data_IF_337077482247
#
_entry.id   IF_337077482247
#
_cell.length_a   1.000
_cell.length_b   1.000
_cell.length_c   1.000
_cell.angle_alpha   90.00
_cell.angle_beta   90.00
_cell.angle_gamma   90.00
#
_symmetry.space_group_name_H-M   'P 1'
#
loop_
_entity.id
_entity.type
_entity.pdbx_description
1 polymer ?
#
# COMPACT_ATOMS: atom_id res chain seq x y z
N UNK A 1 -48.37 23.12 13.69
CA UNK A 1 -47.69 23.36 12.27
C UNK A 1 -48.71 24.80 11.68
N UNK A 2 -48.52 25.62 11.40
CA UNK A 2 -49.71 26.41 10.34
C UNK A 2 -50.01 25.56 8.87
N UNK A 3 -50.84 25.87 8.60
CA UNK A 3 -50.93 25.13 6.76
C UNK A 3 -50.05 25.86 5.85
N UNK A 4 -49.54 27.20 6.09
CA UNK A 4 -49.35 28.20 5.35
C UNK A 4 -47.70 27.58 5.23
N UNK A 5 -47.70 27.00 7.12
CA UNK A 5 -45.81 26.57 6.89
C UNK A 5 -45.63 25.52 6.00
N UNK A 6 -46.80 24.45 5.72
CA UNK A 6 -46.20 23.30 5.16
C UNK A 6 -46.34 23.77 3.79
N UNK A 7 -47.46 24.71 3.28
CA UNK A 7 -47.40 25.10 1.73
C UNK A 7 -46.26 25.77 1.10
N UNK A 8 -45.37 26.39 2.24
CA UNK A 8 -44.05 27.24 1.89
C UNK A 8 -43.20 25.90 1.76
N UNK A 9 -43.23 25.38 2.27
CA UNK A 9 -42.23 23.94 2.42
C UNK A 9 -42.42 23.27 1.26
N UNK A 10 -43.66 22.82 0.83
CA UNK A 10 -43.43 21.98 -0.50
C UNK A 10 -43.25 23.10 -1.47
N UNK A 11 -43.66 24.74 -1.40
CA UNK A 11 -43.25 24.81 -2.86
C UNK A 11 -41.59 25.34 -2.90
N UNK A 12 -40.57 25.62 -1.38
CA UNK A 12 -39.52 25.37 -1.84
C UNK A 12 -39.07 24.01 -2.56
N UNK A 13 -39.47 23.08 -2.23
CA UNK A 13 -38.93 21.57 -2.29
C UNK A 13 -39.31 21.09 -3.82
N UNK A 14 -40.66 21.55 -4.34
CA UNK A 14 -40.65 21.20 -5.92
C UNK A 14 -39.88 21.99 -6.65
N UNK A 15 -39.69 23.06 -6.22
CA UNK A 15 -38.48 24.42 -7.15
C UNK A 15 -37.16 23.48 -7.33
N UNK A 16 -36.50 22.60 -5.89
CA UNK A 16 -35.28 21.78 -5.82
C UNK A 16 -35.50 20.51 -6.92
N UNK A 17 -36.73 19.98 -6.41
CA UNK A 17 -36.89 18.68 -6.88
C UNK A 17 -38.06 17.99 -7.41
N UNK A 18 -38.40 18.83 -8.68
CA UNK A 18 -39.72 18.83 -9.68
C UNK A 18 -40.47 17.60 -9.73
N UNK A 19 -39.34 16.00 -9.28
CA UNK A 19 -39.89 14.92 -9.71
C UNK A 19 -40.40 14.34 -8.39
N UNK A 20 -40.64 14.71 -7.41
CA UNK A 20 -41.17 14.04 -5.91
C UNK A 20 -40.70 13.35 -5.61
N UNK A 21 -39.71 12.15 -5.81
CA UNK A 21 -39.41 11.49 -5.66
C UNK A 21 -38.42 11.00 -4.68
N UNK A 22 -37.28 12.04 -4.58
CA UNK A 22 -36.36 12.03 -3.46
C UNK A 22 -36.57 11.06 -1.88
N UNK A 23 -36.11 10.41 -1.28
CA UNK A 23 -36.13 10.53 -0.35
C UNK A 23 -36.22 11.41 1.16
N UNK A 24 -35.22 12.68 0.31
CA UNK A 24 -35.28 13.90 0.94
C UNK A 24 -36.28 14.81 1.02
N UNK A 25 -37.20 14.47 -0.51
CA UNK A 25 -38.06 15.16 -0.21
C UNK A 25 -39.59 14.76 0.30
N UNK A 26 -38.99 13.02 0.62
CA UNK A 26 -40.05 12.55 1.39
C UNK A 26 -40.35 13.12 3.05
N UNK A 27 -38.68 12.88 2.89
CA UNK A 27 -38.30 13.65 4.80
C UNK A 27 -39.07 14.81 5.10
N UNK A 28 -38.44 16.31 4.12
CA UNK A 28 -39.02 16.98 4.45
C UNK A 28 -40.75 17.19 4.68
N UNK A 29 -41.47 16.68 3.80
CA UNK A 29 -42.56 16.13 3.64
C UNK A 29 -43.01 15.41 5.16
N UNK A 30 -42.37 15.06 5.86
CA UNK A 30 -42.69 14.33 6.97
C UNK A 30 -43.22 12.60 6.66
N UNK A 31 -43.06 11.92 5.12
CA UNK A 31 -43.10 10.49 4.67
C UNK A 31 -42.46 9.75 5.23
N UNK A 32 -40.82 9.61 5.12
CA UNK A 32 -39.44 9.51 5.19
C UNK A 32 -38.52 9.60 6.31
N UNK A 33 -38.52 9.21 7.68
CA UNK A 33 -38.00 9.77 8.82
C UNK A 33 -35.95 8.67 8.32
N UNK A 34 -35.18 9.56 8.36
CA UNK A 34 -33.96 8.89 8.20
C UNK A 34 -33.71 8.29 9.29
N UNK A 35 -33.33 6.57 9.06
CA UNK A 35 -32.52 6.31 10.00
C UNK A 35 -31.52 7.00 11.23
N UNK A 36 -31.96 6.88 12.75
CA UNK A 36 -30.51 7.32 13.22
C UNK A 36 -29.18 6.62 13.30
N UNK A 37 -29.00 6.20 12.05
CA UNK A 37 -27.62 5.18 12.20
C UNK A 37 -26.32 6.71 11.90
N UNK A 38 -25.68 6.18 13.42
CA UNK A 38 -24.92 6.55 13.42
C UNK A 38 -23.03 6.18 12.80
N UNK A 39 -21.85 7.23 12.68
CA UNK A 39 -20.81 6.74 11.92
C UNK A 39 -20.20 5.41 12.48
N UNK A 40 -20.46 4.84 13.54
CA UNK A 40 -20.04 3.79 14.11
C UNK A 40 -20.16 2.44 13.35
N UNK A 41 -21.89 2.46 13.44
CA UNK A 41 -22.57 1.23 13.09
C UNK A 41 -22.65 1.46 11.55
N UNK A 42 -22.19 2.30 10.54
CA UNK A 42 -22.12 2.50 9.57
C UNK A 42 -20.26 2.02 9.59
N UNK A 43 -19.22 1.98 10.20
CA UNK A 43 -18.18 2.08 10.01
C UNK A 43 -18.25 0.57 10.24
N UNK A 44 -18.61 -0.49 11.08
CA UNK A 44 -19.43 -1.88 11.05
C UNK A 44 -19.76 -2.55 10.03
N UNK A 45 -20.61 -1.84 9.51
CA UNK A 45 -21.59 -2.57 7.77
C UNK A 45 -20.57 -1.98 6.64
N UNK A 46 -19.19 -1.29 6.66
CA UNK A 46 -18.84 -0.60 5.71
C UNK A 46 -18.27 -2.24 4.26
N UNK A 47 -17.91 -3.34 5.24
CA UNK A 47 -17.40 -4.63 3.88
C UNK A 47 -18.84 -5.08 3.38
N UNK A 48 -19.61 -4.88 4.00
CA UNK A 48 -21.30 -5.26 3.37
C UNK A 48 -21.89 -4.19 2.46
N UNK A 49 -21.27 -3.21 2.79
CA UNK A 49 -22.05 -1.41 2.05
C UNK A 49 -21.04 -1.49 0.63
N UNK A 50 -19.93 -1.92 1.27
CA UNK A 50 -18.81 -1.72 -0.35
C UNK A 50 -18.19 -3.40 -0.38
N UNK A 51 -18.88 -4.30 -0.72
CA UNK A 51 -18.75 -5.50 -1.18
C UNK A 51 -17.52 -5.82 -2.58
N UNK A 52 -17.00 -4.96 -3.85
CA UNK A 52 -16.56 -4.58 -4.74
C UNK A 52 -15.02 -4.19 -3.97
N UNK A 53 -14.77 -3.18 -2.87
CA UNK A 53 -13.79 -2.84 -2.33
C UNK A 53 -13.07 -4.01 -1.56
N UNK A 54 -13.60 -4.82 -1.32
CA UNK A 54 -12.97 -6.29 0.13
C UNK A 54 -13.00 -7.13 -0.61
N UNK A 55 -13.59 -7.48 -2.13
CA UNK A 55 -13.96 -9.13 -2.42
C UNK A 55 -12.64 -9.81 -2.74
N UNK A 56 -11.62 -8.81 -3.01
CA UNK A 56 -10.30 -9.45 -3.45
C UNK A 56 -9.27 -9.66 -2.04
N UNK A 57 -9.65 -9.46 -0.81
CA UNK A 57 -8.96 -8.86 -0.11
C UNK A 57 -9.16 -10.83 0.89
N UNK A 58 -8.22 -11.31 1.63
CA UNK A 58 -8.09 -11.94 2.65
C UNK A 58 -8.84 -11.11 3.86
N UNK A 59 -8.81 -12.40 4.62
CA UNK A 59 -9.33 -11.73 6.46
C UNK A 59 -8.49 -10.65 7.11
N UNK A 60 -7.17 -10.56 6.81
CA UNK A 60 -6.44 -9.89 7.52
C UNK A 60 -6.49 -8.16 6.41
N UNK A 61 -6.57 -8.50 5.48
CA UNK A 61 -6.82 -7.10 4.17
C UNK A 61 -7.85 -6.27 4.94
N UNK A 62 -9.12 -7.40 5.02
CA UNK A 62 -10.66 -6.84 5.06
C UNK A 62 -10.31 -6.48 6.58
N UNK A 63 -10.06 -7.12 7.29
CA UNK A 63 -9.67 -6.58 9.15
C UNK A 63 -9.15 -5.21 8.87
N UNK A 64 -7.91 -4.87 8.61
CA UNK A 64 -7.42 -3.71 8.51
C UNK A 64 -7.95 -2.77 7.39
N UNK A 65 -8.58 -3.13 6.14
CA UNK A 65 -9.88 -2.00 5.58
C UNK A 65 -10.79 -1.62 6.29
N UNK A 66 -11.16 -2.17 7.07
CA UNK A 66 -12.75 -1.97 8.21
C UNK A 66 -11.96 -1.26 9.24
N UNK A 67 -10.99 -1.70 9.85
CA UNK A 67 -10.30 -0.94 11.35
C UNK A 67 -10.37 0.64 10.78
N UNK A 68 -9.68 1.04 9.81
CA UNK A 68 -9.49 2.16 9.37
C UNK A 68 -10.93 3.24 9.49
N UNK A 69 -12.27 3.03 8.98
CA UNK A 69 -13.03 3.28 8.85
C UNK A 69 -13.72 3.22 10.87
N UNK A 70 -13.47 2.51 11.62
CA UNK A 70 -13.93 2.22 12.69
C UNK A 70 -12.56 3.63 13.77
N UNK A 71 -11.84 3.66 13.42
CA UNK A 71 -10.77 4.42 13.99
C UNK A 71 -11.73 5.70 13.71
N UNK A 72 -11.59 5.74 12.55
CA UNK A 72 -12.38 7.66 12.39
C UNK A 72 -13.62 8.08 12.76
N UNK A 73 -14.68 7.14 12.71
CA UNK A 73 -15.92 7.41 13.21
C UNK A 73 -15.94 7.45 14.72
N UNK A 74 -14.95 6.46 15.57
CA UNK A 74 -14.68 6.46 16.99
C UNK A 74 -13.96 7.84 17.35
N UNK A 75 -13.23 8.19 16.41
CA UNK A 75 -12.17 9.27 16.89
C UNK A 75 -12.81 10.59 16.28
N UNK A 76 -14.07 10.41 15.76
CA UNK A 76 -15.05 11.70 15.56
C UNK A 76 -16.48 12.06 16.69
N UNK A 77 -16.57 10.53 17.14
CA UNK A 77 -17.48 10.44 17.64
C UNK A 77 -17.35 11.09 19.55
N UNK A 78 -15.88 10.68 19.66
CA UNK A 78 -14.77 11.16 20.79
C UNK A 78 -14.91 12.38 21.14
N UNK A 79 -15.16 13.20 19.99
CA UNK A 79 -15.16 14.90 19.48
C UNK A 79 -16.23 15.16 19.77
N UNK A 80 -17.72 14.72 19.17
CA UNK A 80 -18.54 15.39 18.23
C UNK A 80 -19.77 14.63 19.04
N UNK A 81 -19.34 13.86 19.83
CA UNK A 81 -20.86 12.81 20.36
C UNK A 81 -21.17 11.33 19.46
N UNK A 82 -22.04 10.81 20.02
CA UNK A 82 -22.52 9.78 19.37
C UNK A 82 -23.56 10.41 18.58
N UNK A 83 -24.19 10.53 17.11
CA UNK A 83 -25.18 11.14 16.76
C UNK A 83 -25.59 10.85 15.65
N UNK A 84 -27.03 10.41 15.34
CA UNK A 84 -26.92 9.91 13.49
C UNK A 84 -26.42 10.68 12.56
N UNK A 85 -26.17 10.25 11.84
CA UNK A 85 -25.29 10.76 10.35
C UNK A 85 -26.38 11.73 9.90
N UNK A 86 -27.44 11.63 9.42
CA UNK A 86 -28.53 12.66 9.44
C UNK A 86 -28.10 14.26 10.08
N UNK A 87 -27.47 14.19 11.41
CA UNK A 87 -27.42 15.65 12.23
C UNK A 87 -26.35 15.95 12.30
N UNK A 88 -25.53 15.14 11.47
CA UNK A 88 -23.79 15.64 11.52
C UNK A 88 -23.86 17.29 10.75
N UNK A 89 -23.79 17.94 11.01
CA UNK A 89 -23.60 19.18 10.57
C UNK A 89 -22.60 19.77 9.84
N UNK A 90 -22.24 21.05 9.05
CA UNK A 90 -20.75 21.49 8.63
C UNK A 90 -19.87 22.10 9.71
N UNK A 91 -20.84 22.33 11.07
CA UNK A 91 -20.48 22.59 12.23
C UNK A 91 -19.65 22.07 12.94
N UNK A 92 -20.08 21.02 12.80
CA UNK A 92 -19.30 19.45 13.51
C UNK A 92 -17.96 18.92 12.96
N UNK A 93 -18.00 19.00 11.38
CA UNK A 93 -16.94 19.20 10.57
C UNK A 93 -16.05 20.05 10.60
N UNK A 94 -16.49 21.34 10.69
CA UNK A 94 -15.45 21.92 10.82
C UNK A 94 -15.00 22.40 12.11
N UNK A 95 -15.56 21.63 13.45
CA UNK A 95 -15.03 21.26 15.00
C UNK A 95 -14.10 20.67 14.76
N UNK A 96 -14.15 19.09 14.07
CA UNK A 96 -13.58 18.32 13.71
C UNK A 96 -11.85 18.71 12.97
N UNK A 97 -12.32 19.33 12.04
CA UNK A 97 -11.15 19.88 11.14
C UNK A 97 -10.40 20.23 12.24
N UNK A 98 -10.71 21.57 13.39
CA UNK A 98 -10.10 22.33 14.12
C UNK A 98 -9.51 22.02 15.22
N UNK A 99 -9.64 20.88 15.72
CA UNK A 99 -9.38 19.81 16.51
C UNK A 99 -7.61 19.05 15.84
N UNK A 100 -8.20 18.32 14.60
CA UNK A 100 -6.66 18.03 13.78
C UNK A 100 -5.49 18.87 13.53
N UNK A 101 -6.37 20.35 13.08
CA UNK A 101 -5.18 20.90 13.01
C UNK A 101 -4.70 21.59 14.24
N UNK A 102 -5.02 21.50 15.47
CA UNK A 102 -4.08 21.84 16.54
C UNK A 102 -3.43 20.57 16.86
N UNK A 103 -3.80 19.36 16.60
CA UNK A 103 -3.11 18.38 16.93
C UNK A 103 -1.41 18.34 15.43
N UNK A 104 -1.70 18.89 14.95
CA UNK A 104 -1.07 18.90 13.64
C UNK A 104 0.20 20.19 14.03
N UNK A 105 -0.37 21.39 14.46
CA UNK A 105 0.53 22.45 15.06
C UNK A 105 1.13 21.81 16.35
N UNK A 106 0.56 20.84 17.16
CA UNK A 106 1.06 20.59 18.32
C UNK A 106 2.38 19.67 17.82
N UNK A 107 2.51 19.04 16.66
CA UNK A 107 3.57 18.09 15.71
C UNK A 107 3.27 16.72 16.30
N UNK A 108 1.68 16.36 16.94
CA UNK A 108 1.64 15.26 17.41
C UNK A 108 0.91 13.94 16.27
N UNK A 109 0.58 14.87 15.09
CA UNK A 109 -0.16 14.27 13.79
C UNK A 109 0.37 14.82 12.68
N UNK A 110 0.74 14.47 11.72
CA UNK A 110 1.04 15.01 10.33
C UNK A 110 -0.58 15.03 9.51
N UNK A 111 -0.23 16.29 8.88
CA UNK A 111 -1.09 16.56 7.71
C UNK A 111 -1.96 15.32 6.99
N UNK A 112 -1.02 15.02 6.20
CA UNK A 112 -1.26 13.84 5.54
C UNK A 112 -2.23 13.09 6.40
N UNK A 113 -2.03 12.57 7.65
CA UNK A 113 -2.68 11.53 8.99
C UNK A 113 -4.31 12.62 8.95
N UNK A 114 -4.26 13.60 9.50
CA UNK A 114 -5.42 14.19 9.25
C UNK A 114 -6.59 13.79 7.99
N UNK A 115 -6.25 14.40 7.27
CA UNK A 115 -6.64 14.20 5.60
C UNK A 115 -7.32 13.03 5.35
N UNK A 116 -6.48 11.91 6.36
CA UNK A 116 -7.41 10.58 5.43
C UNK A 116 -8.74 10.42 6.44
N UNK A 117 -8.19 10.91 7.84
CA UNK A 117 -8.93 10.46 8.73
C UNK A 117 -11.05 11.58 8.17
N UNK A 118 -10.46 12.68 7.46
CA UNK A 118 -11.56 13.44 6.88
C UNK A 118 -11.95 12.48 5.64
N UNK A 119 -10.93 12.08 4.97
CA UNK A 119 -11.42 10.91 3.90
C UNK A 119 -12.66 10.42 4.45
N UNK A 120 -11.92 9.52 5.45
CA UNK A 120 -12.81 8.22 5.43
C UNK A 120 -13.91 8.75 6.01
N UNK A 121 -14.30 9.68 6.75
CA UNK A 121 -15.71 10.41 7.25
C UNK A 121 -16.57 10.71 6.20
N UNK A 122 -15.45 10.90 5.13
CA UNK A 122 -16.85 11.71 4.02
C UNK A 122 -17.18 10.15 3.01
N UNK A 123 -16.50 9.31 3.11
CA UNK A 123 -16.84 7.97 2.04
C UNK A 123 -17.51 7.56 3.12
N UNK A 124 -17.62 6.92 4.91
CA UNK A 124 -18.75 6.51 5.67
C UNK A 124 -19.99 7.41 4.68
N UNK A 125 -20.27 8.62 5.23
CA UNK A 125 -21.46 9.49 4.85
C UNK A 125 -22.00 9.43 3.84
N UNK A 126 -21.25 9.39 2.57
CA UNK A 126 -21.59 9.05 1.24
C UNK A 126 -22.15 7.19 0.89
N UNK A 127 -21.55 6.58 1.41
CA UNK A 127 -21.97 5.13 1.19
C UNK A 127 -23.25 5.11 2.36
N UNK A 128 -23.35 6.09 3.15
CA UNK A 128 -24.69 5.83 4.10
C UNK A 128 -25.88 6.40 3.21
N UNK A 129 -25.56 7.75 2.48
CA UNK A 129 -26.82 7.94 1.63
C UNK A 129 -27.04 6.82 0.26
N UNK A 130 -25.57 6.53 -0.14
CA UNK A 130 -25.85 5.47 -1.26
C UNK A 130 -26.52 3.89 -1.28
N UNK A 131 -26.44 4.21 0.35
CA UNK A 131 -27.09 2.58 0.86
C UNK A 131 -28.91 2.76 0.70
N UNK A 132 -29.38 3.93 1.50
CA UNK A 132 -30.52 4.43 1.47
C UNK A 132 -30.92 4.85 0.29
N UNK A 133 -30.41 5.16 -1.25
CA UNK A 133 -30.89 5.00 -2.19
C UNK A 133 -31.34 7.02 -2.54
N UNK A 134 -30.20 7.47 -1.63
CA UNK A 134 -30.89 9.31 -1.78
C UNK A 134 -29.46 9.72 -2.61
N UNK A 135 -29.83 10.06 -3.87
CA UNK A 135 -28.76 10.59 -4.59
C UNK A 135 -28.54 12.46 -4.39
N UNK A 136 -29.58 13.04 -3.27
CA UNK A 136 -29.58 14.44 -2.92
C UNK A 136 -29.79 14.24 -1.76
N UNK A 137 -28.28 14.35 -0.94
CA UNK A 137 -28.07 14.93 0.47
C UNK A 137 -26.62 15.81 0.02
N UNK A 138 -26.17 16.59 1.23
CA UNK A 138 -25.01 16.96 1.28
C UNK A 138 -24.26 16.29 2.73
N UNK A 139 -22.89 16.45 2.05
CA UNK A 139 -21.66 15.58 3.13
C UNK A 139 -21.04 16.99 3.61
N UNK A 140 -20.94 16.74 4.89
CA UNK A 140 -20.63 17.51 5.81
C UNK A 140 -19.37 17.94 5.61
N UNK A 141 -18.02 16.49 5.22
CA UNK A 141 -16.92 16.77 5.15
C UNK A 141 -16.50 16.50 3.51
N UNK A 142 -17.14 16.77 2.48
CA UNK A 142 -16.73 17.02 1.39
C UNK A 142 -15.62 18.13 1.19
N UNK A 143 -15.15 19.25 1.32
CA UNK A 143 -14.54 20.48 1.47
C UNK A 143 -13.56 20.34 2.78
N UNK A 144 -13.64 19.10 3.19
CA UNK A 144 -12.99 19.32 5.08
C UNK A 144 -11.49 18.57 4.95
N UNK A 145 -10.41 19.59 4.73
CA UNK A 145 -9.26 19.57 4.47
C UNK A 145 -7.95 20.58 4.95
N UNK A 146 -7.32 20.02 5.51
CA UNK A 146 -6.03 20.97 6.02
C UNK A 146 -5.17 21.50 4.57
N UNK A 147 -5.26 22.48 4.28
CA UNK A 147 -4.56 22.65 2.96
C UNK A 147 -2.92 23.06 3.19
N UNK A 148 -2.63 22.42 2.20
CA UNK A 148 -0.48 22.31 2.12
C UNK A 148 -0.09 21.53 3.51
N UNK A 149 0.79 21.31 3.90
CA UNK A 149 1.69 20.95 4.62
C UNK A 149 1.98 21.77 5.53
N UNK A 150 2.08 21.58 7.16
CA UNK A 150 2.39 22.32 8.16
C UNK A 150 3.67 23.07 7.75
N UNK A 151 3.88 24.34 8.39
CA UNK A 151 5.50 25.09 8.60
C UNK A 151 6.16 23.84 8.92
N UNK A 152 6.07 23.21 10.15
CA UNK A 152 7.03 22.12 10.66
C UNK A 152 7.21 21.20 9.54
N UNK A 153 6.19 20.41 8.64
CA UNK A 153 6.30 19.59 7.78
C UNK A 153 7.23 19.98 6.17
N UNK A 154 6.92 21.13 6.10
CA UNK A 154 8.11 21.95 5.14
C UNK A 154 9.17 22.12 5.53
N UNK A 155 9.64 22.62 6.52
CA UNK A 155 10.66 22.80 7.40
C UNK A 155 11.93 22.10 7.02
N UNK A 156 11.46 20.56 7.32
CA UNK A 156 12.07 19.45 7.40
C UNK A 156 12.54 19.39 5.70
N UNK A 157 13.45 19.03 5.63
CA UNK A 157 14.69 19.04 4.35
C UNK A 157 13.71 17.66 4.12
N UNK A 158 13.60 17.18 2.38
CA UNK A 158 13.20 16.21 2.29
C UNK A 158 13.53 14.78 2.54
N UNK A 159 12.75 14.47 3.39
CA UNK A 159 13.25 13.33 4.43
C UNK A 159 13.73 12.42 3.03
N UNK A 160 14.67 11.56 2.73
CA UNK A 160 15.09 10.61 2.18
C UNK A 160 14.66 9.07 3.08
N UNK A 161 13.92 8.62 2.59
CA UNK A 161 13.27 7.40 3.26
C UNK A 161 15.35 6.50 3.68
N UNK A 162 14.96 6.29 4.42
CA UNK A 162 16.44 5.62 5.12
C UNK A 162 16.85 4.20 4.40
N UNK A 163 17.59 3.82 4.51
CA UNK A 163 18.41 2.77 3.69
C UNK A 163 19.17 2.68 4.59
N UNK A 164 19.57 1.19 4.65
CA UNK A 164 20.39 0.33 5.39
C UNK A 164 21.83 -0.04 4.34
N UNK A 165 22.77 0.22 4.52
CA UNK A 165 24.05 0.43 3.91
C UNK A 165 24.33 -1.57 2.97
N UNK A 166 24.83 -1.42 2.08
CA UNK A 166 25.00 -3.03 1.42
C UNK A 166 25.64 -3.96 2.53
N UNK A 167 26.66 -3.22 3.05
CA UNK A 167 27.81 -3.95 4.34
C UNK A 167 26.84 -3.96 5.37
N UNK A 168 25.97 -3.63 6.02
CA UNK A 168 25.04 -3.87 7.00
C UNK A 168 24.09 -4.71 6.48
N UNK A 169 23.34 -4.95 5.23
CA UNK A 169 22.56 -6.37 4.96
C UNK A 169 23.30 -7.46 4.96
N UNK A 170 24.22 -7.35 4.28
CA UNK A 170 25.30 -8.35 4.46
C UNK A 170 25.91 -9.14 5.65
N UNK A 171 26.06 -7.97 6.03
CA UNK A 171 26.95 -8.63 7.90
C UNK A 171 25.81 -9.28 8.53
N UNK A 172 24.43 -8.50 8.37
CA UNK A 172 23.45 -8.41 9.53
C UNK A 172 22.00 -9.81 9.00
N UNK A 173 21.93 -9.75 7.51
CA UNK A 173 20.61 -10.43 7.54
C UNK A 173 21.28 -11.13 6.35
N UNK A 174 21.84 -10.85 5.19
CA UNK A 174 22.39 -12.10 4.78
C UNK A 174 23.28 -13.64 5.41
N UNK A 175 24.41 -13.02 6.20
CA UNK A 175 25.25 -13.97 6.91
C UNK A 175 24.17 -14.68 7.76
N UNK A 176 22.90 -14.37 8.38
CA UNK A 176 21.90 -15.18 8.89
C UNK A 176 22.50 -15.04 10.32
N UNK A 177 23.95 -14.59 10.72
CA UNK A 177 24.18 -14.56 12.51
C UNK A 177 23.45 -14.11 13.62
N UNK A 178 23.14 -12.96 12.94
CA UNK A 178 22.56 -12.09 13.56
C UNK A 178 20.82 -11.82 13.73
N UNK A 179 20.30 -13.03 13.37
CA UNK A 179 18.99 -13.13 13.08
C UNK A 179 18.81 -15.12 13.53
N UNK A 180 19.81 -15.53 14.45
CA UNK A 180 19.33 -16.67 14.93
C UNK A 180 18.44 -16.75 15.84
N UNK A 181 17.97 -16.00 16.32
CA UNK A 181 16.50 -15.92 17.65
C UNK A 181 15.48 -15.64 16.79
N UNK A 182 15.61 -15.46 15.89
CA UNK A 182 14.50 -14.96 14.93
C UNK A 182 13.94 -16.38 14.08
N UNK A 183 12.66 -16.75 14.07
CA UNK A 183 12.12 -18.17 13.76
C UNK A 183 12.21 -18.13 12.08
N UNK A 184 12.40 -19.11 11.47
CA UNK A 184 13.35 -19.40 10.45
C UNK A 184 12.43 -18.82 8.92
N UNK A 185 11.23 -18.98 8.78
CA UNK A 185 10.24 -18.45 8.01
C UNK A 185 10.81 -16.39 8.06
N UNK A 186 10.54 -15.76 9.15
CA UNK A 186 10.83 -14.60 9.36
C UNK A 186 12.38 -14.42 8.77
N UNK A 187 13.10 -14.61 9.01
CA UNK A 187 14.93 -14.65 8.60
C UNK A 187 14.84 -14.95 7.06
N UNK A 188 14.09 -15.67 6.13
CA UNK A 188 14.25 -15.75 5.22
C UNK A 188 12.84 -14.71 4.18
N UNK A 189 11.77 -14.42 4.66
CA UNK A 189 11.18 -13.27 4.45
C UNK A 189 12.11 -12.41 4.97
N UNK A 190 13.06 -11.83 5.31
CA UNK A 190 13.89 -10.88 5.53
C UNK A 190 14.94 -10.97 4.72
N UNK A 191 15.55 -12.01 4.22
CA UNK A 191 16.16 -12.28 3.01
C UNK A 191 15.96 -12.07 1.58
N UNK A 192 14.36 -12.12 1.51
CA UNK A 192 13.89 -12.06 0.21
C UNK A 192 13.97 -10.92 0.07
N UNK A 193 13.17 -9.89 1.32
CA UNK A 193 12.72 -8.45 0.65
C UNK A 193 13.85 -7.89 0.39
N UNK A 194 15.03 -8.02 1.33
CA UNK A 194 16.54 -7.26 1.26
C UNK A 194 16.91 -7.32 -0.54
N UNK A 195 16.91 -8.59 -0.47
CA UNK A 195 17.46 -9.43 -2.49
C UNK A 195 16.51 -9.30 -3.57
N UNK A 196 15.30 -8.86 -3.28
CA UNK A 196 14.34 -8.42 -4.62
C UNK A 196 13.83 -6.98 -4.49
N UNK A 197 13.54 -6.49 -3.36
CA UNK A 197 12.77 -5.40 -2.82
C UNK A 197 11.21 -5.22 -2.99
N UNK A 198 10.91 -6.52 -2.62
CA UNK A 198 9.63 -6.97 -2.40
C UNK A 198 9.07 -6.31 -1.67
N UNK A 199 7.56 -6.18 -1.59
CA UNK A 199 6.99 -5.36 -0.16
C UNK A 199 6.83 -6.86 1.24
N UNK A 200 6.99 -6.83 2.16
CA UNK A 200 7.06 -7.99 3.12
C UNK A 200 5.66 -8.68 2.44
N UNK A 201 4.18 -8.02 2.62
CA UNK A 201 3.29 -8.51 2.13
C UNK A 201 2.99 -9.49 0.81
N UNK A 202 3.94 -8.98 0.13
CA UNK A 202 4.13 -9.65 -1.49
C UNK A 202 4.65 -11.33 -1.25
N UNK A 203 5.67 -11.41 -0.12
CA UNK A 203 6.72 -12.30 0.31
C UNK A 203 5.64 -13.63 1.09
N UNK A 204 5.72 -12.64 2.27
CA UNK A 204 4.58 -13.79 3.06
C UNK A 204 3.14 -14.21 2.81
N UNK A 205 2.75 -13.49 2.02
CA UNK A 205 1.79 -14.33 1.58
C UNK A 205 1.19 -15.04 -0.05
N UNK A 206 2.65 -15.24 -0.60
CA UNK A 206 2.88 -15.85 -1.26
C UNK A 206 2.00 -17.41 -1.57
N UNK A 207 1.47 -17.95 -2.51
CA UNK A 207 0.77 -19.57 -2.14
C UNK A 207 1.85 -20.44 -3.04
N UNK A 208 2.00 -21.27 -2.87
CA UNK A 208 2.95 -22.22 -3.55
C UNK A 208 2.82 -22.68 -4.59
N UNK A 209 1.51 -21.83 -5.36
CA UNK A 209 1.84 -22.11 -6.84
C UNK A 209 2.29 -20.71 -7.72
N UNK A 210 2.41 -20.02 -6.74
CA UNK A 210 3.51 -18.52 -6.92
C UNK A 210 5.00 -18.87 -7.18
N UNK A 211 5.52 -19.74 -6.66
CA UNK A 211 7.14 -20.13 -6.51
C UNK A 211 7.42 -21.10 -7.59
N UNK A 212 8.19 -20.62 -8.30
CA UNK A 212 8.54 -21.44 -9.43
C UNK A 212 10.25 -21.38 -9.51
N UNK A 213 10.13 -22.40 -8.65
CA UNK A 213 11.73 -23.23 -8.28
C UNK A 213 12.44 -23.81 -9.38
N UNK A 214 11.83 -24.70 -10.36
CA UNK A 214 12.29 -25.22 -11.19
C UNK A 214 12.44 -25.27 -12.60
N UNK A 215 11.76 -23.51 -13.33
CA UNK A 215 12.23 -22.70 -13.96
C UNK A 215 13.12 -22.74 -14.74
N UNK A 216 13.46 -22.25 -15.79
CA UNK A 216 14.93 -22.10 -16.18
C UNK A 216 15.47 -20.45 -15.77
N UNK A 217 14.92 -20.10 -15.25
CA UNK A 217 15.05 -18.65 -14.59
C UNK A 217 13.99 -18.73 -13.20
N UNK A 218 14.74 -19.50 -11.86
CA UNK A 218 13.69 -19.41 -10.64
C UNK A 218 13.17 -18.03 -10.26
N UNK A 219 11.90 -17.90 -10.39
CA UNK A 219 10.82 -17.20 -9.83
C UNK A 219 9.95 -16.63 -8.92
N UNK A 220 9.37 -15.76 -8.38
CA UNK A 220 8.50 -16.15 -7.83
C UNK A 220 7.57 -15.04 -8.49
N UNK A 221 5.69 -15.05 -8.76
CA UNK A 221 5.01 -14.55 -9.60
C UNK A 221 4.05 -13.59 -8.28
N UNK A 222 4.45 -12.23 -8.47
CA UNK A 222 3.66 -11.27 -7.51
C UNK A 222 2.29 -11.40 -8.43
N UNK A 223 1.31 -11.82 -7.91
CA UNK A 223 0.00 -11.69 -8.94
C UNK A 223 -1.38 -11.28 -7.99
N UNK A 224 -2.45 -11.12 -7.99
CA UNK A 224 -3.96 -11.05 -7.34
C UNK A 224 -4.44 -12.82 -7.29
N UNK A 225 -4.13 -13.38 -6.26
CA UNK A 225 -4.45 -14.59 -6.22
C UNK A 225 -5.96 -14.91 -5.64
N UNK A 226 -6.19 -16.29 -6.11
CA UNK A 226 -7.83 -16.44 -5.91
C UNK A 226 -7.92 -17.76 -5.05
N UNK A 227 -9.26 -17.89 -4.49
CA UNK A 227 -9.09 -18.88 -3.88
C UNK A 227 -9.18 -19.12 -2.72
N UNK A 228 -8.78 -20.33 -2.14
CA UNK A 228 -8.32 -20.20 -0.80
C UNK A 228 -6.64 -19.22 0.07
N UNK A 229 -6.10 -18.78 -1.59
CA UNK A 229 -4.82 -17.60 -0.71
C UNK A 229 -5.07 -16.42 -1.51
N UNK A 230 -6.81 -15.92 -1.82
CA UNK A 230 -7.11 -15.35 -2.07
C UNK A 230 -6.38 -13.51 -1.85
N UNK A 231 -5.28 -13.43 -2.40
CA UNK A 231 -5.28 -11.64 -1.41
C UNK A 231 -5.35 -10.59 -2.33
N UNK A 232 -5.41 -9.45 -2.12
CA UNK A 232 -4.99 -8.07 -3.17
C UNK A 232 -4.16 -7.85 -3.08
N UNK A 233 -3.31 -7.15 -4.34
CA UNK A 233 -1.86 -6.52 -4.44
C UNK A 233 -2.12 -4.96 -4.42
N UNK A 234 -0.92 -4.44 -3.97
CA UNK A 234 -1.17 -2.90 -3.78
C UNK A 234 -1.65 -1.95 -5.21
N UNK A 235 -1.60 -2.43 -6.28
CA UNK A 235 -1.47 -2.07 -7.54
C UNK A 235 -1.83 -2.83 -8.84
N UNK A 236 -2.17 -2.77 -9.94
CA UNK A 236 -1.82 -3.14 -11.49
C UNK A 236 -0.31 -3.45 -11.56
N UNK A 237 0.70 -2.63 -11.40
CA UNK A 237 2.22 -2.44 -11.67
C UNK A 237 2.86 -3.24 -10.89
N UNK A 238 2.03 -3.64 -9.72
CA UNK A 238 2.82 -4.67 -8.70
C UNK A 238 2.95 -5.91 -9.39
N UNK A 239 2.25 -6.60 -10.38
CA UNK A 239 2.09 -7.60 -11.35
C UNK A 239 3.40 -8.25 -11.50
N UNK A 240 4.31 -8.93 -11.35
CA UNK A 240 5.64 -9.05 -12.03
C UNK A 240 5.85 -10.51 -11.47
N UNK A 241 6.90 -10.89 -12.59
CA UNK A 241 7.83 -12.24 -11.95
C UNK A 241 8.54 -11.37 -11.11
N UNK A 242 8.81 -11.87 -10.39
CA UNK A 242 10.83 -11.47 -9.67
C UNK A 242 11.87 -12.34 -9.59
N UNK A 243 12.77 -12.54 -10.46
CA UNK A 243 13.69 -13.37 -10.49
C UNK A 243 13.90 -13.60 -8.86
N UNK A 244 14.34 -14.77 -8.68
CA UNK A 244 15.35 -15.49 -7.99
C UNK A 244 16.61 -16.09 -7.85
N UNK A 245 17.65 -15.12 -7.58
CA UNK A 245 19.03 -15.43 -7.32
C UNK A 245 19.80 -15.47 -6.33
N UNK A 246 21.06 -15.35 -5.99
CA UNK A 246 21.97 -15.79 -4.37
C UNK A 246 21.15 -16.24 -3.20
N UNK A 247 21.24 -15.11 -2.79
CA UNK A 247 20.29 -15.71 -0.88
C UNK A 247 19.09 -15.27 -1.05
N UNK A 248 18.07 -14.74 -2.16
CA UNK A 248 16.94 -15.01 -2.45
C UNK A 248 16.60 -16.39 -3.21
N UNK A 249 17.30 -16.71 -4.18
CA UNK A 249 16.92 -18.57 -4.16
C UNK A 249 17.16 -19.34 -3.14
N UNK A 250 18.16 -19.02 -2.55
CA UNK A 250 18.49 -20.06 -1.50
C UNK A 250 17.65 -20.16 -0.20
N UNK A 251 16.83 -18.74 0.55
CA UNK A 251 16.05 -18.42 1.07
C UNK A 251 14.70 -19.04 0.35
N UNK A 252 13.96 -19.30 -0.53
CA UNK A 252 12.76 -19.99 -1.06
C UNK A 252 13.26 -21.73 -1.64
N UNK A 253 14.37 -21.58 -1.86
CA UNK A 253 14.28 -23.56 -1.83
C UNK A 253 14.29 -24.01 -0.02
N UNK A 254 14.58 -23.36 0.37
CA UNK A 254 14.37 -23.74 2.24
C UNK A 254 12.48 -23.38 2.41
N UNK A 255 11.93 -22.66 1.38
CA UNK A 255 10.55 -22.32 1.58
C UNK A 255 9.77 -23.07 0.11
N UNK A 256 9.69 -23.88 -0.30
CA UNK A 256 9.25 -24.30 -1.18
C UNK A 256 7.33 -24.21 -1.47
N UNK A 257 7.19 -24.20 -0.28
CA UNK A 257 5.60 -24.03 0.10
C UNK A 257 5.42 -22.40 0.44
N UNK A 258 6.29 -21.91 0.47
CA UNK A 258 6.12 -20.18 1.01
C UNK A 258 6.01 -20.07 2.51
N UNK A 259 5.52 -19.41 2.91
CA UNK A 259 5.34 -18.98 4.26
C UNK A 259 4.49 -19.08 5.61
N UNK A 260 3.54 -20.45 5.60
CA UNK A 260 2.31 -20.31 6.41
C UNK A 260 2.40 -19.64 7.76
N UNK A 261 3.63 -19.46 8.34
CA UNK A 261 3.30 -18.85 9.53
C UNK A 261 2.54 -17.36 9.33
N UNK A 262 2.83 -16.63 8.61
CA UNK A 262 3.13 -15.44 8.51
C UNK A 262 1.70 -14.96 7.18
N UNK A 263 1.30 -16.30 6.32
CA UNK A 263 0.44 -16.05 5.34
C UNK A 263 -1.07 -15.68 5.51
N UNK A 264 -1.55 -14.64 5.30
CA UNK A 264 -2.97 -14.04 5.55
C UNK A 264 -2.78 -13.76 7.23
N UNK A 265 -1.90 -13.73 7.85
CA UNK A 265 -1.99 -13.15 9.08
C UNK A 265 -1.21 -12.06 9.36
N UNK A 266 -1.49 -11.46 10.58
CA UNK A 266 -0.38 -10.40 11.35
C UNK A 266 0.44 -11.14 11.43
N UNK A 267 1.56 -9.92 12.31
CA UNK A 267 2.45 -9.85 13.25
C UNK A 267 3.73 -10.30 12.92
N UNK A 268 3.98 -10.74 11.28
CA UNK A 268 5.58 -10.70 11.05
C UNK A 268 5.99 -9.15 11.36
N UNK A 269 5.54 -8.03 10.95
CA UNK A 269 6.31 -6.66 11.09
C UNK A 269 6.15 -7.05 12.62
N UNK A 270 5.64 -6.86 13.20
CA UNK A 270 5.94 -6.69 14.75
C UNK A 270 6.70 -7.86 15.27
N UNK A 271 6.71 -8.81 14.82
CA UNK A 271 7.78 -10.14 15.23
C UNK A 271 9.11 -9.36 14.97
N UNK A 272 9.61 -8.87 14.10
CA UNK A 272 10.63 -8.61 13.38
C UNK A 272 11.02 -7.22 13.89
N UNK A 273 10.34 -6.32 13.82
CA UNK A 273 10.24 -4.88 14.98
C UNK A 273 11.00 -4.95 16.16
N UNK A 274 10.16 -6.25 16.97
CA UNK A 274 10.44 -5.89 18.32
C UNK A 274 11.61 -6.84 18.41
N UNK A 275 11.92 -8.29 17.33
CA UNK A 275 13.64 -8.19 17.25
C UNK A 275 14.20 -7.54 16.93
N UNK A 276 14.48 -6.45 15.99
CA UNK A 276 15.48 -5.72 15.68
C UNK A 276 15.92 -4.62 16.84
N UNK A 277 14.75 -4.21 17.17
CA UNK A 277 14.57 -3.45 18.68
C UNK A 277 15.61 -4.04 19.85
N UNK A 278 14.93 -5.06 20.28
CA UNK A 278 15.67 -6.00 21.28
C UNK A 278 17.50 -6.23 20.77
N UNK A 279 17.13 -6.53 19.58
CA UNK A 279 18.95 -6.72 19.47
C UNK A 279 19.79 -5.52 18.50
N UNK A 280 19.48 -4.02 18.92
CA UNK A 280 19.66 -3.48 18.26
C UNK A 280 19.97 -3.05 17.16
N UNK A 281 19.15 -3.66 16.02
CA UNK A 281 20.01 -3.85 14.47
C UNK A 281 19.41 -2.75 14.01
N UNK A 282 18.28 -1.08 14.30
CA UNK A 282 18.12 -1.05 13.82
C UNK A 282 19.19 0.61 12.97
N UNK A 283 19.97 0.95 12.26
CA UNK A 283 21.42 1.92 12.22
C UNK A 283 20.79 3.33 13.08
N UNK A 284 19.51 3.71 13.08
CA UNK A 284 19.08 4.95 13.70
C UNK A 284 17.80 4.50 13.46
N UNK A 285 16.79 5.46 14.40
CA UNK A 285 15.22 5.85 14.59
C UNK A 285 14.32 5.82 13.29
N UNK A 286 15.10 6.35 11.89
CA UNK A 286 13.99 6.29 10.91
C UNK A 286 14.52 4.98 10.27
N UNK A 287 14.79 3.91 10.33
CA UNK A 287 14.76 2.90 10.07
C UNK A 287 13.95 1.92 10.42
N UNK A 288 13.20 0.91 9.22
CA UNK A 288 12.17 0.36 9.53
C UNK A 288 12.73 -0.48 8.45
N UNK A 289 11.74 -1.90 8.75
CA UNK A 289 12.76 -3.44 8.17
C UNK A 289 12.06 -3.07 6.63
N UNK A 290 11.03 -2.23 5.94
CA UNK A 290 10.60 -1.75 4.80
C UNK A 290 11.68 -0.49 4.23
N UNK A 291 13.09 -0.46 4.81
CA UNK A 291 13.96 0.52 4.32
C UNK A 291 14.61 -0.37 3.48
N UNK A 292 14.29 -1.76 3.30
CA UNK A 292 15.40 -2.70 2.75
C UNK A 292 14.99 -3.20 1.52
N UNK A 293 13.99 -2.30 1.15
CA UNK A 293 12.91 -2.22 -0.32
C UNK A 293 13.68 -0.44 -0.69
N UNK A 294 14.46 0.07 -0.40
CA UNK A 294 14.69 1.25 -0.53
C UNK A 294 16.36 0.41 -0.96
N UNK A 295 16.98 0.55 0.00
CA UNK A 295 18.36 -0.15 -0.09
C UNK A 295 18.43 -1.36 -1.33
N UNK A 296 17.27 -2.15 -1.99
CA UNK A 296 17.64 -2.61 -2.92
C UNK A 296 17.57 -1.71 -4.55
N UNK A 297 16.81 -0.69 -4.24
CA UNK A 297 16.75 0.03 -5.63
C UNK A 297 17.89 1.13 -5.61
N UNK A 298 18.46 1.20 -4.09
CA UNK A 298 19.78 1.92 -4.10
C UNK A 298 20.96 0.91 -5.06
N UNK A 299 21.02 0.10 -4.82
CA UNK A 299 22.29 -0.96 -5.51
C UNK A 299 21.68 -1.08 -6.98
N UNK A 300 20.51 -1.19 -7.33
CA UNK A 300 19.97 -1.19 -8.56
C UNK A 300 20.91 0.27 -8.97
N UNK A 301 20.89 1.19 -8.58
CA UNK A 301 21.10 2.51 -9.18
C UNK A 301 22.53 2.98 -9.25
N UNK A 302 23.15 2.03 -8.19
CA UNK A 302 24.53 1.97 -8.44
C UNK A 302 25.24 0.98 -9.15
N UNK A 303 24.30 0.68 -9.32
CA UNK A 303 24.62 -1.04 -10.91
C UNK A 303 24.97 -0.61 -11.42
N UNK A 304 23.97 1.06 -12.13
CA UNK A 304 23.75 1.31 -13.65
C UNK A 304 22.77 0.81 -14.35
N UNK A 305 21.51 0.95 -13.64
CA UNK A 305 20.11 0.68 -13.74
C UNK A 305 19.73 1.79 -14.04
N UNK A 306 18.79 2.01 -15.03
CA UNK A 306 17.99 3.18 -15.60
C UNK A 306 17.07 3.00 -14.35
N UNK A 307 16.00 4.47 -14.78
CA UNK A 307 14.67 4.41 -13.41
C UNK A 307 13.80 3.57 -14.06
N UNK A 308 13.63 2.95 -15.50
CA UNK A 308 12.66 2.21 -16.06
C UNK A 308 13.20 0.77 -15.85
N UNK A 309 14.03 0.37 -15.31
CA UNK A 309 14.51 -0.87 -15.14
C UNK A 309 14.54 -0.87 -13.55
N UNK A 310 14.63 -0.26 -13.18
CA UNK A 310 14.26 -0.47 -11.33
C UNK A 310 13.10 -0.20 -10.89
N UNK A 311 12.20 0.17 -11.93
CA UNK A 311 10.60 0.63 -11.76
C UNK A 311 9.96 -0.82 -12.25
N UNK A 312 10.28 -1.57 -13.25
CA UNK A 312 10.15 -2.66 -13.58
C UNK A 312 10.50 -4.08 -12.62
N UNK A 313 11.57 -4.22 -12.09
CA UNK A 313 12.38 -4.55 -10.76
C UNK A 313 10.94 -3.91 -9.55
N UNK A 314 11.23 -3.19 -9.15
CA UNK A 314 10.14 -2.64 -8.05
C UNK A 314 9.22 -3.00 -7.90
N UNK A 315 7.88 -3.24 -8.85
CA UNK A 315 6.75 -2.77 -9.36
C UNK A 315 6.41 -1.56 -9.44
N UNK A 316 6.99 -0.50 -9.46
CA UNK A 316 6.31 1.23 -10.03
C UNK A 316 5.54 1.20 -11.58
N UNK A 317 4.60 1.98 -11.19
CA UNK A 317 3.83 2.38 -12.44
C UNK A 317 4.66 3.16 -13.29
N UNK A 318 5.24 2.71 -14.50
CA UNK A 318 5.48 2.67 -15.76
C UNK A 318 4.88 4.42 -16.46
N UNK A 319 3.50 4.41 -16.30
CA UNK A 319 2.95 5.33 -16.44
C UNK A 319 3.36 7.07 -15.68
N UNK A 320 3.57 6.38 -14.66
CA UNK A 320 4.14 7.09 -13.07
C UNK A 320 5.25 8.28 -13.61
N UNK A 321 6.33 6.77 -13.66
CA UNK A 321 7.39 7.05 -14.29
C UNK A 321 7.46 7.80 -15.23
N UNK A 322 7.42 7.59 -16.70
CA UNK A 322 7.16 8.16 -17.36
C UNK A 322 6.48 9.33 -18.06
N UNK A 323 6.08 9.68 -16.71
CA UNK A 323 4.95 11.33 -17.22
C UNK A 323 3.85 10.86 -18.35
N UNK A 324 3.52 9.79 -19.22
CA UNK A 324 2.92 9.40 -20.60
C UNK A 324 2.46 7.79 -20.82
N UNK A 325 2.10 7.79 -21.29
CA UNK A 325 1.28 6.40 -21.57
C UNK A 325 2.07 5.13 -22.00
N UNK A 326 2.18 3.82 -21.63
CA UNK A 326 3.15 2.80 -21.71
C UNK A 326 3.38 2.31 -23.19
N UNK A 327 4.04 2.88 -23.81
CA UNK A 327 4.33 1.81 -25.06
C UNK A 327 5.50 1.12 -25.22
N UNK A 328 5.91 0.05 -26.02
CA UNK A 328 6.69 -0.82 -25.55
C UNK A 328 6.87 -2.00 -24.93
N UNK A 329 7.33 -2.86 -25.05
CA UNK A 329 7.78 -4.13 -23.85
C UNK A 329 8.65 -3.93 -22.41
N UNK A 330 8.17 -4.50 -21.96
CA UNK A 330 8.91 -5.05 -20.57
C UNK A 330 10.29 -5.95 -20.80
N UNK A 331 11.36 -5.86 -19.96
CA UNK A 331 12.53 -6.22 -19.81
C UNK A 331 11.95 -8.08 -19.58
N UNK A 332 12.37 -8.76 -20.26
CA UNK A 332 12.71 -10.18 -20.22
C UNK A 332 12.69 -10.81 -19.18
N UNK A 333 12.59 -12.11 -18.53
CA UNK A 333 12.76 -12.08 -16.96
C UNK A 333 13.93 -12.85 -16.94
N UNK A 334 14.41 -13.39 -18.41
CA UNK A 334 16.19 -13.67 -18.22
C UNK A 334 17.20 -12.08 -17.98
N UNK A 335 16.69 -11.25 -18.69
CA UNK A 335 17.41 -9.72 -18.49
C UNK A 335 16.94 -9.14 -16.96
N UNK A 336 15.78 -9.34 -16.50
CA UNK A 336 15.58 -9.59 -14.87
C UNK A 336 16.07 -10.13 -14.15
N UNK A 337 16.99 -11.29 -14.02
CA UNK A 337 17.57 -11.99 -13.49
C UNK A 337 19.03 -11.67 -13.55
N UNK A 338 19.77 -11.00 -14.46
CA UNK A 338 20.64 -10.74 -14.68
C UNK A 338 20.71 -8.97 -14.11
N UNK A 339 19.71 -8.78 -13.99
CA UNK A 339 19.52 -7.39 -13.10
C UNK A 339 19.66 -7.19 -11.65
N UNK A 340 19.16 -8.29 -11.25
CA UNK A 340 19.14 -8.42 -9.67
C UNK A 340 20.71 -9.58 -9.05
N UNK A 341 21.54 -10.10 -10.34
CA UNK A 341 22.30 -10.54 -10.07
C UNK A 341 23.68 -9.44 -9.67
N UNK A 342 23.44 -8.44 -9.97
CA UNK A 342 23.99 -7.05 -10.49
C UNK A 342 24.43 -6.54 -8.86
N UNK A 343 23.01 -6.73 -7.81
CA UNK A 343 22.80 -6.52 -6.84
C UNK A 343 22.82 -7.66 -5.51
N UNK A 344 23.05 -8.68 -6.14
CA UNK A 344 22.97 -9.78 -4.69
C UNK A 344 23.84 -10.10 -4.45
N UNK A 345 23.36 -10.73 -2.78
CA UNK A 345 24.58 -10.86 -2.57
C UNK A 345 25.03 -12.46 -2.41
N UNK A 346 26.39 -13.01 -2.50
CA UNK A 346 26.99 -14.19 -2.41
C UNK A 346 26.00 -15.21 -1.67
N UNK A 347 25.81 -16.47 -1.76
CA UNK A 347 25.35 -17.59 -1.44
C UNK A 347 26.27 -18.69 -1.22
N UNK A 348 25.80 -19.82 -0.48
CA UNK A 348 26.72 -21.07 -0.17
C UNK A 348 27.20 -21.65 -1.38
N UNK A 349 26.47 -21.61 -2.42
CA UNK A 349 26.37 -23.01 -3.48
C UNK A 349 26.29 -21.60 -4.82
N UNK A 350 26.38 -20.44 -4.90
CA UNK A 350 26.50 -19.29 -5.99
C UNK A 350 27.14 -17.91 -5.49
N UNK A 351 27.90 -17.46 -6.59
CA UNK A 351 28.48 -16.27 -7.20
C UNK A 351 28.15 -15.20 -7.82
N UNK A 352 28.12 -13.92 -7.51
CA UNK A 352 27.11 -13.11 -8.49
C UNK A 352 28.58 -12.84 -9.64
N UNK A 353 28.53 -13.21 -10.93
CA UNK A 353 29.67 -12.67 -11.81
C UNK A 353 30.04 -11.57 -11.59
N UNK A 354 31.29 -11.47 -12.94
CA UNK A 354 31.89 -9.83 -12.95
C UNK A 354 30.34 -9.07 -13.97
N UNK A 355 30.12 -7.79 -13.44
CA UNK A 355 29.33 -7.08 -14.27
C UNK A 355 29.05 -6.84 -15.33
N UNK A 356 30.90 -6.96 -15.52
CA UNK A 356 31.12 -7.25 -17.77
C UNK A 356 30.11 -8.42 -18.40
N UNK A 357 30.77 -9.31 -17.58
CA UNK A 357 29.79 -10.94 -17.80
C UNK A 357 28.65 -10.74 -18.19
N UNK A 358 28.25 -10.36 -17.30
CA UNK A 358 26.13 -10.15 -17.36
C UNK A 358 25.86 -8.93 -17.73
N UNK A 359 26.67 -8.10 -18.22
CA UNK A 359 26.32 -7.23 -19.43
C UNK A 359 26.62 -7.74 -20.76
N UNK A 360 27.28 -8.47 -20.89
CA UNK A 360 27.61 -8.99 -22.34
C UNK A 360 26.49 -10.06 -22.73
N UNK A 361 26.48 -11.14 -21.60
CA UNK A 361 25.26 -12.07 -21.60
C UNK A 361 23.72 -11.43 -22.36
N UNK A 362 23.24 -10.05 -21.13
CA UNK A 362 22.56 -9.17 -21.87
C UNK A 362 22.40 -8.91 -22.96
N UNK A 363 23.71 -8.49 -23.78
CA UNK A 363 23.59 -7.64 -24.84
C UNK A 363 23.56 -9.11 -25.92
N UNK A 364 23.97 -10.32 -25.54
CA UNK A 364 23.57 -11.48 -26.02
C UNK A 364 22.35 -12.18 -26.41
N UNK A 365 21.91 -11.92 -25.40
CA UNK A 365 19.83 -12.18 -25.31
C UNK A 365 19.26 -11.26 -26.43
N UNK A 366 19.76 -9.93 -26.22
CA UNK A 366 19.11 -8.67 -27.06
C UNK A 366 18.97 -8.92 -28.36
N UNK A 367 20.45 -9.53 -28.46
CA UNK A 367 20.67 -9.89 -30.07
C UNK A 367 20.12 -11.03 -30.89
N UNK A 368 20.24 -11.98 -29.85
CA UNK A 368 19.21 -12.93 -30.24
C UNK A 368 17.77 -12.66 -30.66
N UNK A 369 17.03 -11.57 -29.93
CA UNK A 369 16.43 -11.31 -30.21
C UNK A 369 15.61 -10.07 -31.34
N UNK A 370 17.08 -9.84 -31.98
CA UNK A 370 17.26 -9.23 -33.42
C UNK A 370 17.41 -7.32 -32.98
N UNK A 371 17.49 -7.46 -31.53
CA UNK A 371 18.26 -5.97 -31.15
C UNK A 371 19.55 -5.77 -31.54
N UNK A 372 20.07 -4.23 -31.64
CA UNK A 372 21.37 -3.88 -31.86
C UNK A 372 21.84 -3.35 -29.89
N UNK A 373 22.43 -4.20 -29.56
CA UNK A 373 22.98 -3.56 -28.28
C UNK A 373 24.15 -2.65 -28.05
N UNK A 374 24.28 -1.63 -27.98
CA UNK A 374 24.90 -0.29 -28.01
C UNK A 374 26.09 -1.07 -26.98
N UNK A 375 27.34 -0.97 -27.62
CA UNK A 375 28.20 -1.08 -26.85
C UNK A 375 28.65 0.08 -25.78
N UNK A 376 28.00 0.41 -25.12
CA UNK A 376 28.33 1.88 -24.46
C UNK A 376 28.28 1.57 -22.86
N UNK A 377 29.26 0.72 -22.39
CA UNK A 377 29.10 0.73 -21.08
C UNK A 377 31.36 1.39 -20.58
N UNK A 378 31.75 1.13 -21.72
CA UNK A 378 33.03 2.17 -21.63
C UNK A 378 33.35 2.69 -21.38
N UNK A 379 32.25 3.95 -20.84
CA UNK A 379 32.73 5.32 -20.27
C UNK A 379 32.31 5.22 -19.03
N UNK A 380 31.95 4.49 -17.83
CA UNK A 380 31.34 4.93 -16.58
C UNK A 380 32.53 4.93 -16.05
#
# INVERSE_FOLDING_TARGET
MALEEIVSRVEELIQKDPSANSPLFAANLGGFELPDTTLNEIAEQMAELCPDKVARKNNRQRRMWHNRYKRAAATFSALAGSMPIANITVGDASNYRRSFEKRVTNQEVTTQYANKHFGYLRVMVDTYYDNLKIDEYSNPFVNVRIKGEANWEKAKDPVRKAEFSPNWIQQNIASGAKLDGLNDEARDILIVCAETGCRQTEIYDLPQSAIKLDASVPHILISVEDGEHRREIKNKASRRPVPLVGMALAAMKRNPKGFPRYRGKEGFSATVSKYFEEHNMFPTARHHVSSLRHSFESRMRRAGLTNEERGYMMGHSMKTIRGREVYGDEPDLRIRALYAELVSFEASDWKPRKAEDIFNEMDDILTDEGFRPASHRDNR
#
